data_IF_328789280559
#
_entry.id   IF_328789280559
#
_cell.length_a   1.000
_cell.length_b   1.000
_cell.length_c   1.000
_cell.angle_alpha   90.00
_cell.angle_beta   90.00
_cell.angle_gamma   90.00
#
_symmetry.space_group_name_H-M   'P 1'
#
loop_
_entity.id
_entity.type
_entity.pdbx_description
1 polymer ?
#
# COMPACT_ATOMS: atom_id res chain seq x y z
N UNK A 1 -3.58 -43.78 6.99
CA UNK A 1 -4.98 -43.56 7.72
C UNK A 1 -4.25 -42.78 8.46
N UNK A 2 -5.48 -41.45 8.19
CA UNK A 2 -6.23 -40.95 7.68
C UNK A 2 -6.50 -39.90 6.80
N UNK A 3 -7.27 -39.54 5.69
CA UNK A 3 -7.14 -39.06 4.69
C UNK A 3 -8.43 -37.61 5.06
N UNK A 4 -7.73 -36.55 5.33
CA UNK A 4 -8.46 -35.74 5.71
C UNK A 4 -9.22 -34.60 4.74
N UNK A 5 -10.40 -34.98 4.84
CA UNK A 5 -11.65 -34.85 3.77
C UNK A 5 -11.47 -33.47 3.91
N UNK A 6 -10.94 -32.17 3.45
CA UNK A 6 -11.32 -31.23 3.41
C UNK A 6 -13.39 -30.71 3.66
N UNK A 7 -13.68 -30.36 4.19
CA UNK A 7 -15.22 -29.73 4.44
C UNK A 7 -15.61 -28.84 4.00
N UNK A 8 -16.02 -29.02 2.58
CA UNK A 8 -16.92 -27.66 2.32
C UNK A 8 -18.05 -27.17 3.39
N UNK A 9 -18.09 -25.78 3.31
CA UNK A 9 -18.88 -25.02 4.38
C UNK A 9 -19.95 -24.33 3.77
N UNK A 10 -21.23 -24.86 4.34
CA UNK A 10 -22.45 -23.61 3.98
C UNK A 10 -22.24 -22.26 4.29
N UNK A 11 -22.11 -21.11 3.43
CA UNK A 11 -21.82 -20.16 3.56
C UNK A 11 -23.07 -19.40 4.16
N UNK A 12 -24.22 -19.99 4.22
CA UNK A 12 -24.95 -19.32 4.56
C UNK A 12 -25.82 -19.96 6.55
N UNK A 13 -25.44 -21.14 6.71
CA UNK A 13 -25.41 -21.74 8.36
C UNK A 13 -23.90 -21.88 8.83
N UNK A 14 -22.92 -21.88 8.10
CA UNK A 14 -21.97 -22.45 8.44
C UNK A 14 -21.30 -24.09 9.06
N UNK A 15 -22.33 -24.60 8.59
CA UNK A 15 -22.31 -25.76 8.87
C UNK A 15 -21.25 -26.48 7.79
N UNK A 16 -20.62 -27.89 8.40
CA UNK A 16 -20.09 -28.61 7.21
C UNK A 16 -20.95 -29.19 6.69
N UNK A 17 -20.72 -28.98 4.73
CA UNK A 17 -21.47 -30.09 3.69
C UNK A 17 -20.79 -31.56 3.61
N UNK A 18 -21.82 -32.97 3.98
CA UNK A 18 -21.20 -33.98 3.51
C UNK A 18 -20.94 -33.56 2.39
N UNK A 19 -19.64 -33.70 1.88
CA UNK A 19 -19.13 -34.23 0.34
C UNK A 19 -20.03 -35.24 -0.33
N UNK A 20 -20.22 -36.46 0.59
CA UNK A 20 -20.69 -37.90 0.59
C UNK A 20 -22.82 -37.55 0.80
N UNK A 21 -23.17 -37.17 0.68
CA UNK A 21 -24.11 -37.07 0.94
C UNK A 21 -25.37 -36.24 0.20
N UNK A 22 -24.96 -36.51 -1.30
CA UNK A 22 -25.70 -36.46 -2.52
C UNK A 22 -26.17 -35.10 -2.94
N UNK A 23 -25.31 -33.94 -3.07
CA UNK A 23 -25.86 -32.79 -3.88
C UNK A 23 -26.04 -31.40 -2.46
N UNK A 24 -25.30 -30.35 -3.17
CA UNK A 24 -25.26 -29.37 -2.66
C UNK A 24 -25.10 -27.90 -3.36
N UNK A 25 -25.18 -27.55 -3.36
CA UNK A 25 -25.43 -25.72 -4.25
C UNK A 25 -23.62 -25.10 -4.14
N UNK A 26 -23.51 -25.00 -5.75
CA UNK A 26 -22.16 -23.60 -5.75
C UNK A 26 -22.49 -22.57 -6.48
N UNK A 27 -22.65 -21.55 -5.93
CA UNK A 27 -22.82 -20.59 -6.77
C UNK A 27 -22.66 -19.87 -8.27
N UNK A 28 -22.92 -19.78 -9.12
CA UNK A 28 -22.45 -20.06 -10.39
C UNK A 28 -20.88 -18.95 -10.87
N UNK A 29 -21.38 -17.79 -9.92
CA UNK A 29 -20.56 -16.78 -10.01
C UNK A 29 -19.55 -16.75 -9.05
N UNK A 30 -19.79 -17.30 -7.79
CA UNK A 30 -18.60 -16.98 -7.02
C UNK A 30 -17.94 -18.69 -6.64
N UNK A 31 -16.63 -18.28 -6.23
CA UNK A 31 -16.08 -19.56 -6.36
C UNK A 31 -15.56 -20.20 -5.18
N UNK A 32 -16.27 -19.53 -3.81
CA UNK A 32 -16.39 -20.16 -2.00
C UNK A 32 -17.68 -19.78 -1.59
N UNK A 33 -18.61 -20.23 -2.43
CA UNK A 33 -20.24 -19.73 -2.34
C UNK A 33 -21.04 -21.04 -2.13
N UNK A 34 -20.67 -21.89 -0.91
CA UNK A 34 -21.66 -22.70 -1.56
C UNK A 34 -22.82 -23.27 0.02
N UNK A 35 -24.05 -23.45 -0.73
CA UNK A 35 -25.07 -23.72 -0.20
C UNK A 35 -25.30 -25.03 0.17
N UNK A 36 -26.05 -25.30 1.37
CA UNK A 36 -26.15 -26.90 1.73
C UNK A 36 -27.74 -27.05 1.28
N UNK A 37 -28.59 -27.95 1.45
CA UNK A 37 -29.51 -27.90 0.69
C UNK A 37 -30.58 -27.73 2.14
N UNK A 38 -30.11 -27.52 2.97
CA UNK A 38 -31.70 -27.03 3.89
C UNK A 38 -31.46 -25.58 3.95
N UNK A 39 -30.27 -24.59 3.64
CA UNK A 39 -30.51 -23.43 3.27
C UNK A 39 -30.55 -22.77 1.73
N UNK A 40 -31.16 -23.99 0.76
CA UNK A 40 -31.31 -23.51 -0.75
C UNK A 40 -32.53 -22.49 -0.65
N UNK A 41 -33.11 -22.33 0.24
CA UNK A 41 -34.41 -22.06 0.13
C UNK A 41 -34.48 -20.52 0.87
N UNK A 42 -33.26 -20.41 1.26
CA UNK A 42 -33.43 -18.51 1.92
C UNK A 42 -32.76 -17.82 0.43
N UNK A 43 -32.93 -16.70 0.32
CA UNK A 43 -33.60 -15.82 -0.96
C UNK A 43 -32.45 -15.53 -1.45
N UNK A 44 -31.68 -16.16 -2.35
CA UNK A 44 -30.36 -15.97 -2.91
C UNK A 44 -30.10 -14.71 -4.06
N UNK A 45 -29.68 -14.11 -4.01
CA UNK A 45 -29.22 -12.57 -5.09
C UNK A 45 -28.08 -13.55 -6.39
N UNK A 46 -27.97 -14.55 -5.90
CA UNK A 46 -27.22 -15.67 -7.26
C UNK A 46 -27.86 -16.43 -7.26
N UNK A 47 -27.27 -17.01 -9.04
CA UNK A 47 -27.81 -18.16 -9.66
C UNK A 47 -27.08 -19.18 -9.21
N UNK A 48 -27.35 -20.40 -7.93
CA UNK A 48 -26.72 -21.47 -8.00
C UNK A 48 -27.19 -22.66 -8.73
N UNK A 49 -26.41 -23.58 -8.81
CA UNK A 49 -26.00 -24.78 -9.96
C UNK A 49 -25.98 -25.71 -8.47
N UNK A 50 -27.16 -26.79 -9.05
CA UNK A 50 -26.80 -28.05 -8.27
C UNK A 50 -25.67 -29.07 -8.07
N UNK A 51 -24.60 -29.15 -7.62
CA UNK A 51 -23.34 -29.74 -7.34
C UNK A 51 -23.73 -31.03 -7.14
N UNK A 52 -23.42 -32.14 -8.51
CA UNK A 52 -24.14 -33.77 -7.76
C UNK A 52 -22.87 -34.32 -7.76
N UNK A 53 -22.08 -35.90 -7.77
CA UNK A 53 -21.65 -36.62 -7.27
C UNK A 53 -20.77 -36.67 -8.35
N UNK A 54 -21.17 -36.77 -9.39
CA UNK A 54 -20.93 -36.90 -10.66
C UNK A 54 -20.00 -35.50 -11.07
N UNK A 55 -20.08 -34.40 -10.72
CA UNK A 55 -19.39 -33.18 -11.21
C UNK A 55 -18.50 -32.99 -9.98
N UNK A 56 -18.87 -33.65 -8.87
CA UNK A 56 -17.46 -33.26 -7.84
C UNK A 56 -15.65 -34.05 -9.04
N UNK A 57 -16.47 -35.24 -9.68
CA UNK A 57 -15.11 -35.57 -9.84
C UNK A 57 -14.77 -34.96 -10.83
N UNK A 58 -14.98 -34.59 -11.90
CA UNK A 58 -15.00 -33.48 -12.98
C UNK A 58 -14.35 -32.19 -11.93
N UNK A 59 -14.87 -31.92 -11.33
CA UNK A 59 -13.95 -30.55 -10.72
C UNK A 59 -12.65 -30.83 -9.42
N UNK A 60 -12.67 -32.75 -8.88
CA UNK A 60 -11.65 -33.26 -8.29
C UNK A 60 -10.59 -33.10 -9.41
N UNK A 61 -10.43 -33.14 -10.60
CA UNK A 61 -9.51 -34.35 -11.98
C UNK A 61 -9.62 -32.44 -12.60
N UNK A 62 -10.42 -31.57 -12.50
CA UNK A 62 -9.78 -29.86 -12.60
C UNK A 62 -8.51 -30.24 -12.28
N UNK A 63 -9.16 -29.90 -10.06
CA UNK A 63 -7.95 -29.23 -9.14
C UNK A 63 -6.48 -30.12 -9.69
N UNK A 64 -6.43 -31.30 -10.36
CA UNK A 64 -5.11 -32.06 -9.89
C UNK A 64 -4.66 -31.65 -11.59
N UNK A 65 -5.45 -30.75 -12.62
CA UNK A 65 -4.93 -30.22 -13.58
C UNK A 65 -4.28 -29.09 -13.09
N UNK A 66 -5.37 -27.78 -12.12
CA UNK A 66 -4.71 -26.75 -11.84
C UNK A 66 -3.41 -26.72 -10.69
N UNK A 67 -3.17 -28.00 -9.44
CA UNK A 67 -1.88 -28.04 -8.87
C UNK A 67 -1.19 -28.54 -10.15
N UNK A 68 -1.18 -28.99 -11.04
CA UNK A 68 -0.29 -28.98 -11.92
C UNK A 68 0.14 -27.64 -13.08
N UNK A 69 -0.07 -26.80 -12.89
CA UNK A 69 -0.24 -25.29 -13.15
C UNK A 69 -0.56 -24.34 -11.88
N UNK A 70 -0.28 -24.53 -10.77
CA UNK A 70 0.48 -23.65 -9.95
C UNK A 70 1.96 -23.29 -10.41
N UNK A 71 1.56 -21.76 -11.36
CA UNK A 71 2.15 -21.26 -11.67
C UNK A 71 3.66 -20.80 -10.66
N UNK A 72 4.31 -21.73 -11.35
CA UNK A 72 5.94 -21.45 -10.61
C UNK A 72 5.74 -20.41 -10.10
N UNK A 73 6.41 -20.49 -8.51
CA UNK A 73 6.69 -19.40 -7.38
C UNK A 73 7.11 -18.17 -8.64
N UNK A 74 7.31 -17.28 -8.52
CA UNK A 74 8.78 -16.34 -9.71
C UNK A 74 9.77 -16.82 -9.01
N UNK A 75 10.76 -16.60 -9.68
CA UNK A 75 12.12 -16.62 -9.36
C UNK A 75 12.76 -16.15 -8.30
N UNK A 76 11.97 -15.27 -8.39
CA UNK A 76 12.84 -13.91 -7.48
C UNK A 76 11.78 -13.45 -6.94
N UNK A 77 11.90 -12.62 -5.38
CA UNK A 77 11.39 -12.58 -4.34
C UNK A 77 10.86 -11.31 -4.68
N UNK A 78 9.32 -10.96 -3.74
CA UNK A 78 8.87 -10.00 -4.49
C UNK A 78 9.42 -8.26 -3.99
N UNK A 79 10.28 -8.46 -2.91
CA UNK A 79 11.52 -7.52 -2.30
C UNK A 79 12.45 -7.27 -3.57
N UNK A 80 12.55 -7.96 -4.57
CA UNK A 80 13.72 -7.70 -5.78
C UNK A 80 12.86 -7.15 -6.82
N UNK A 81 11.85 -7.17 -7.14
CA UNK A 81 11.15 -6.75 -8.31
C UNK A 81 11.03 -5.13 -8.43
N UNK A 82 11.18 -4.97 -9.50
CA UNK A 82 11.59 -3.64 -9.96
C UNK A 82 9.74 -2.64 -9.84
N UNK A 83 9.16 -3.37 -9.98
CA UNK A 83 8.04 -2.54 -9.69
C UNK A 83 7.27 -2.25 -7.81
N UNK A 84 8.06 -3.44 -6.91
CA UNK A 84 8.20 -3.46 -6.17
C UNK A 84 9.06 -2.36 -5.53
N UNK A 85 10.32 -1.69 -5.92
CA UNK A 85 11.19 -0.97 -5.79
C UNK A 85 10.90 -0.03 -5.98
N UNK A 86 9.76 0.68 -6.89
CA UNK A 86 9.95 1.62 -7.82
C UNK A 86 8.21 2.44 -7.70
N UNK A 87 7.41 1.74 -7.00
CA UNK A 87 5.98 2.29 -7.30
C UNK A 87 5.53 1.61 -6.00
N UNK A 88 4.55 2.04 -5.09
CA UNK A 88 3.54 1.85 -4.04
C UNK A 88 3.03 0.35 -4.71
N UNK A 89 3.11 -0.82 -3.62
CA UNK A 89 2.45 -1.63 -3.80
C UNK A 89 0.75 -1.44 -2.96
N UNK A 90 -0.08 -2.29 -3.89
CA UNK A 90 -1.77 -1.91 -2.87
C UNK A 90 -1.53 -4.20 -2.64
N UNK A 91 -3.71 -4.37 -2.59
CA UNK A 91 -4.19 -5.30 -2.62
C UNK A 91 -5.43 -5.09 -2.68
N UNK A 92 -5.79 -6.19 -3.97
CA UNK A 92 -7.53 -5.93 -3.34
C UNK A 92 -7.85 -6.88 -1.56
N UNK A 93 -8.24 -6.12 -1.17
CA UNK A 93 -8.85 -6.13 0.38
C UNK A 93 -9.95 -7.59 0.25
N UNK A 94 -10.82 -7.88 -1.09
CA UNK A 94 -11.09 -9.01 -1.08
C UNK A 94 -10.09 -10.45 -1.51
N UNK A 95 -9.68 -10.34 -2.32
CA UNK A 95 -9.62 -11.33 -3.07
C UNK A 95 -7.63 -11.65 -2.86
N UNK A 96 -7.42 -10.37 -2.26
CA UNK A 96 -5.56 -10.33 -2.10
C UNK A 96 -4.78 -10.83 -3.02
N UNK A 97 -5.18 -9.83 -4.20
CA UNK A 97 -4.03 -9.93 -5.46
C UNK A 97 -3.72 -8.77 -5.07
N UNK A 98 -2.53 -8.46 -5.91
CA UNK A 98 -1.76 -7.59 -5.83
C UNK A 98 -2.24 -6.50 -6.89
N UNK A 99 -2.19 -5.21 -6.32
CA UNK A 99 -2.69 -4.02 -7.01
C UNK A 99 -1.57 -3.49 -7.81
N UNK A 100 -0.88 -3.15 -8.71
CA UNK A 100 -0.05 -2.87 -9.25
C UNK A 100 -0.51 -1.09 -9.61
N UNK A 101 0.06 -0.09 -9.43
CA UNK A 101 -0.41 1.06 -9.48
C UNK A 101 -0.66 1.72 -10.95
N UNK A 102 0.22 1.23 -11.83
CA UNK A 102 0.68 1.34 -12.99
C UNK A 102 -0.31 1.01 -14.04
N UNK A 103 -0.94 -0.49 -13.85
CA UNK A 103 -1.19 -1.53 -14.55
C UNK A 103 -2.11 -2.06 -14.19
N UNK A 104 -3.13 -1.88 -13.28
CA UNK A 104 -4.09 -2.25 -12.63
C UNK A 104 -4.97 -1.30 -12.62
N UNK A 105 -6.30 -1.41 -12.98
CA UNK A 105 -7.67 -0.90 -12.49
C UNK A 105 -8.08 -1.21 -11.46
N UNK A 106 -8.58 -0.33 -9.98
CA UNK A 106 -8.93 -0.37 -8.77
C UNK A 106 -9.49 0.35 -8.27
N UNK A 107 -10.57 0.16 -7.25
CA UNK A 107 -11.74 0.95 -7.02
C UNK A 107 -11.50 1.31 -5.55
N UNK A 108 -11.43 2.42 -4.84
CA UNK A 108 -11.33 2.75 -3.39
C UNK A 108 -12.58 2.98 -2.37
N UNK A 109 -12.31 2.46 -1.62
CA UNK A 109 -13.55 2.71 -0.89
C UNK A 109 -13.66 4.20 -0.04
N UNK A 110 -14.26 4.97 -0.27
CA UNK A 110 -14.45 6.88 -0.07
C UNK A 110 -15.04 6.49 1.21
N UNK A 111 -15.03 5.79 2.06
CA UNK A 111 -15.17 5.71 3.66
C UNK A 111 -15.11 5.17 4.39
N UNK A 112 -13.53 4.36 4.16
CA UNK A 112 -12.83 3.61 5.01
C UNK A 112 -11.94 3.83 5.43
N UNK A 113 -11.82 4.52 6.85
CA UNK A 113 -10.52 5.45 7.37
C UNK A 113 -8.95 4.55 7.01
N UNK A 114 -9.16 3.27 6.99
CA UNK A 114 -8.05 2.61 6.67
C UNK A 114 -8.03 2.32 4.92
N UNK A 115 -8.70 2.45 4.46
CA UNK A 115 -8.65 1.96 3.20
C UNK A 115 -9.23 0.94 3.05
N UNK A 116 -10.11 0.79 1.42
CA UNK A 116 -10.65 -1.06 1.31
C UNK A 116 -10.48 -0.46 -0.04
N UNK A 117 -9.51 -1.31 -0.64
CA UNK A 117 -8.99 -0.86 -2.55
C UNK A 117 -9.42 -2.51 -3.00
N UNK A 118 -10.36 -2.39 -3.84
CA UNK A 118 -10.80 -3.48 -4.30
C UNK A 118 -10.09 -3.66 -5.88
N UNK A 119 -9.93 -4.64 -6.50
CA UNK A 119 -9.90 -5.20 -7.82
C UNK A 119 -11.08 -4.66 -8.92
N UNK A 120 -11.10 -4.47 -10.05
CA UNK A 120 -12.05 -4.74 -11.29
C UNK A 120 -12.68 -5.88 -10.92
N UNK A 121 -12.27 -7.20 -10.69
CA UNK A 121 -13.14 -8.30 -11.08
C UNK A 121 -14.25 -8.40 -9.63
N UNK A 122 -13.58 -7.77 -8.37
CA UNK A 122 -14.18 -7.34 -6.92
C UNK A 122 -15.43 -6.39 -6.89
N UNK A 123 -14.92 -5.36 -7.82
CA UNK A 123 -16.05 -4.22 -7.74
C UNK A 123 -17.56 -4.55 -7.78
N UNK A 124 -18.21 -5.29 -8.44
CA UNK A 124 -19.76 -5.51 -8.53
C UNK A 124 -19.99 -6.36 -7.43
N UNK A 125 -19.28 -7.30 -6.57
CA UNK A 125 -19.77 -8.09 -5.54
C UNK A 125 -19.33 -7.18 -4.19
N UNK A 126 -18.49 -6.41 -4.18
CA UNK A 126 -17.70 -5.22 -3.21
C UNK A 126 -19.43 -3.95 -3.30
N UNK A 127 -19.65 -3.79 -4.02
CA UNK A 127 -20.50 -2.59 -3.75
C UNK A 127 -21.91 -3.04 -2.89
N UNK A 128 -22.03 -4.81 -2.93
CA UNK A 128 -23.23 -5.12 -2.31
C UNK A 128 -23.08 -5.90 -0.85
N UNK A 129 -21.59 -6.69 -0.91
CA UNK A 129 -21.19 -7.39 -0.01
C UNK A 129 -20.17 -6.27 1.15
N UNK A 130 -19.58 -5.33 0.76
CA UNK A 130 -19.28 -4.30 1.61
C UNK A 130 -20.31 -3.29 2.10
N UNK A 131 -19.80 -2.72 3.21
CA UNK A 131 -20.61 -1.56 4.14
C UNK A 131 -21.94 -0.67 3.02
N UNK A 132 -22.98 -0.94 2.59
CA UNK A 132 -23.79 -0.64 1.91
C UNK A 132 -24.06 0.94 1.48
N UNK A 133 -23.71 1.73 2.21
CA UNK A 133 -23.27 3.21 2.49
C UNK A 133 -22.09 3.90 2.25
N UNK A 134 -21.35 2.60 1.69
CA UNK A 134 -19.85 2.91 1.18
C UNK A 134 -20.11 3.20 -0.02
N UNK A 135 -19.30 3.85 -0.72
CA UNK A 135 -19.01 4.43 -2.13
C UNK A 135 -17.45 3.87 -2.30
N UNK A 136 -17.80 3.32 -4.07
CA UNK A 136 -16.42 2.97 -4.39
C UNK A 136 -16.19 3.88 -5.89
N UNK A 137 -15.11 4.65 -5.74
CA UNK A 137 -14.91 5.93 -6.52
C UNK A 137 -13.21 4.59 -7.50
N UNK A 138 -13.31 5.09 -8.83
CA UNK A 138 -12.07 4.03 -9.51
C UNK A 138 -11.46 5.41 -9.41
N UNK A 139 -10.39 4.56 -8.59
CA UNK A 139 -9.02 5.55 -8.84
C UNK A 139 -7.84 4.95 -9.16
N UNK A 140 -7.17 6.07 -9.51
CA UNK A 140 -5.25 5.91 -9.56
C UNK A 140 -4.72 5.98 -9.05
N UNK A 141 -3.69 5.18 -8.32
CA UNK A 141 -2.94 6.07 -7.64
C UNK A 141 -2.50 6.95 -7.53
N UNK A 142 -2.86 7.80 -6.71
CA UNK A 142 -2.33 9.31 -5.87
C UNK A 142 -0.99 8.92 -5.43
N UNK A 143 0.07 9.02 -6.30
CA UNK A 143 1.44 8.99 -6.03
C UNK A 143 1.58 10.12 -5.31
N UNK A 144 1.36 10.07 -3.58
CA UNK A 144 2.09 11.14 -3.00
C UNK A 144 3.70 11.50 -3.50
N UNK A 145 3.70 12.70 -3.54
CA UNK A 145 5.21 13.03 -4.57
C UNK A 145 6.30 12.47 -3.22
N UNK A 146 5.92 12.84 -2.11
CA UNK A 146 7.05 12.54 -0.86
C UNK A 146 7.43 10.89 -0.91
N UNK A 147 6.75 9.90 -1.43
CA UNK A 147 6.81 8.71 -1.60
C UNK A 147 7.78 8.65 -2.24
N UNK A 148 8.48 9.10 -3.45
CA UNK A 148 9.72 8.67 -4.26
C UNK A 148 10.84 9.80 -4.14
N UNK A 149 10.44 10.55 -2.97
CA UNK A 149 11.37 11.68 -2.24
C UNK A 149 12.59 10.84 -1.50
N UNK A 150 13.95 10.79 -2.01
CA UNK A 150 15.15 10.43 -1.18
C UNK A 150 15.71 11.78 -0.27
N UNK A 151 14.85 12.17 0.66
CA UNK A 151 15.82 12.81 1.56
C UNK A 151 17.52 12.63 2.06
N UNK A 152 18.10 13.69 2.26
CA UNK A 152 19.42 14.12 2.77
C UNK A 152 20.51 12.67 1.86
N UNK A 153 19.68 12.51 0.46
CA UNK A 153 20.94 11.89 -0.51
C UNK A 153 21.18 12.98 -1.58
N UNK A 154 22.03 13.14 -1.72
CA UNK A 154 22.55 13.85 -3.11
C UNK A 154 23.01 13.00 -4.34
N UNK A 155 22.92 13.31 -5.56
CA UNK A 155 22.95 12.24 -6.99
C UNK A 155 24.66 13.01 -6.88
N UNK A 156 25.72 12.00 -7.37
CA UNK A 156 26.87 12.24 -7.41
C UNK A 156 27.16 12.76 -9.31
N UNK A 157 26.27 12.83 -9.91
CA UNK A 157 26.78 13.28 -11.31
C UNK A 157 25.91 14.34 -11.51
N UNK A 158 24.28 15.39 -10.87
CA UNK A 158 23.98 16.12 -11.04
C UNK A 158 24.17 17.22 -9.61
N UNK A 159 24.79 16.87 -8.47
CA UNK A 159 24.63 17.18 -7.12
C UNK A 159 23.31 17.80 -6.54
N UNK A 160 22.36 17.39 -7.55
CA UNK A 160 21.11 17.86 -6.66
C UNK A 160 20.55 17.21 -5.43
N UNK A 161 20.12 17.56 -4.16
CA UNK A 161 20.00 17.24 -3.15
C UNK A 161 18.44 16.58 -3.21
N UNK A 162 17.90 15.88 -2.35
CA UNK A 162 16.41 15.63 -2.12
C UNK A 162 16.07 15.33 -3.59
N UNK A 163 16.24 14.72 -4.27
CA UNK A 163 16.08 14.36 -5.40
C UNK A 163 14.47 13.56 -5.40
N UNK A 164 14.03 13.25 -6.81
CA UNK A 164 12.24 12.56 -7.23
C UNK A 164 12.89 11.39 -7.60
N UNK A 165 12.42 9.95 -7.95
CA UNK A 165 12.37 9.39 -8.41
C UNK A 165 13.02 7.68 -7.86
N UNK A 166 13.69 7.08 -8.70
CA UNK A 166 14.70 6.13 -8.58
C UNK A 166 16.03 6.53 -8.34
N UNK A 167 15.97 5.78 -7.16
CA UNK A 167 17.73 6.22 -7.11
C UNK A 167 18.59 4.86 -7.05
N UNK A 168 19.88 4.83 -7.79
CA UNK A 168 20.85 3.92 -8.19
C UNK A 168 21.74 4.24 -7.60
N UNK A 169 22.41 3.39 -6.61
CA UNK A 169 23.13 3.29 -5.57
C UNK A 169 24.48 1.82 -6.18
N UNK A 170 25.70 2.69 -6.06
CA UNK A 170 26.60 1.75 -6.75
C UNK A 170 26.94 0.57 -5.31
N UNK A 171 26.74 -0.80 -5.80
CA UNK A 171 27.00 -2.09 -4.67
C UNK A 171 28.62 -1.91 -4.79
N UNK A 172 29.58 -1.63 -5.05
CA UNK A 172 30.65 -1.66 -5.35
C UNK A 172 31.93 -1.45 -4.25
N UNK A 173 31.51 0.37 -4.70
CA UNK A 173 32.03 1.57 -3.38
C UNK A 173 31.90 1.46 -2.27
N UNK A 174 33.05 1.10 -1.28
CA UNK A 174 32.81 1.48 0.01
C UNK A 174 32.19 2.72 0.33
N UNK A 175 32.59 3.90 -0.24
CA UNK A 175 31.80 5.56 -0.21
C UNK A 175 30.77 5.20 -0.82
N UNK A 176 29.31 5.81 -0.36
CA UNK A 176 28.17 6.13 -1.24
C UNK A 176 28.31 6.69 -2.63
N UNK A 177 27.59 6.00 -3.65
CA UNK A 177 27.82 6.78 -4.83
C UNK A 177 26.64 6.51 -5.63
N UNK A 178 25.45 7.85 -5.54
CA UNK A 178 24.40 7.64 -5.63
C UNK A 178 24.27 8.56 -6.94
N UNK A 179 23.16 7.94 -8.07
CA UNK A 179 22.90 8.77 -9.31
C UNK A 179 21.26 8.61 -8.85
N UNK A 180 20.64 9.58 -9.65
CA UNK A 180 19.12 10.03 -9.88
C UNK A 180 18.90 9.21 -11.10
N UNK A 181 17.50 8.96 -11.11
CA UNK A 181 17.34 8.70 -12.46
C UNK A 181 17.34 9.03 -13.79
N UNK A 182 17.67 10.67 -13.79
CA UNK A 182 18.29 11.56 -15.06
C UNK A 182 19.63 11.47 -15.26
N UNK A 183 20.33 10.82 -14.35
CA UNK A 183 22.01 10.28 -14.61
C UNK A 183 22.34 9.68 -14.56
N UNK A 184 21.37 8.07 -13.99
CA UNK A 184 21.69 7.04 -14.05
C UNK A 184 22.21 6.55 -15.70
N UNK A 185 21.25 7.31 -16.81
CA UNK A 185 21.76 6.97 -18.18
C UNK A 185 23.06 6.98 -18.92
N UNK A 186 23.93 7.86 -17.49
CA UNK A 186 25.27 7.71 -18.12
C UNK A 186 26.33 7.46 -17.12
N UNK A 187 25.27 5.92 -16.11
CA UNK A 187 26.40 5.80 -15.30
C UNK A 187 28.01 5.61 -16.06
N UNK A 188 27.72 4.61 -16.78
CA UNK A 188 28.95 3.98 -17.49
C UNK A 188 29.68 5.13 -18.11
N UNK A 189 29.43 6.19 -18.15
CA UNK A 189 30.53 7.59 -18.09
C UNK A 189 30.86 8.65 -16.75
N UNK A 190 29.95 8.38 -16.13
CA UNK A 190 30.10 9.14 -14.71
C UNK A 190 30.73 7.99 -13.61
N UNK A 191 30.68 6.36 -13.96
CA UNK A 191 31.42 5.89 -12.89
C UNK A 191 31.29 4.67 -13.57
N UNK A 192 32.58 4.06 -14.74
CA UNK A 192 32.79 3.06 -15.03
C UNK A 192 33.24 1.75 -14.45
N UNK A 193 33.01 0.74 -15.14
CA UNK A 193 32.70 -0.56 -14.94
C UNK A 193 32.54 -0.50 -13.31
N UNK A 194 30.90 -0.14 -12.87
CA UNK A 194 30.78 -0.85 -11.62
C UNK A 194 29.04 -0.99 -11.54
N UNK A 195 28.61 -1.94 -10.83
CA UNK A 195 27.18 -2.14 -11.15
C UNK A 195 26.69 -1.17 -9.69
N UNK A 196 25.33 -1.41 -10.16
CA UNK A 196 24.15 -0.53 -9.51
C UNK A 196 23.10 -1.13 -8.95
N UNK A 197 22.41 -0.59 -7.57
CA UNK A 197 21.34 -1.09 -7.39
C UNK A 197 20.06 -0.24 -7.37
N UNK A 198 19.07 -0.99 -7.10
CA UNK A 198 17.90 0.33 -7.28
C UNK A 198 17.70 0.11 -5.31
N UNK A 199 17.32 1.65 -5.01
CA UNK A 199 17.51 1.99 -3.36
C UNK A 199 15.62 2.02 -3.39
N UNK A 200 14.61 1.70 -2.61
CA UNK A 200 13.71 2.22 -2.46
C UNK A 200 13.89 3.43 -1.46
N UNK A 201 12.67 4.37 -1.58
CA UNK A 201 12.59 5.48 -0.50
C UNK A 201 12.61 4.77 0.64
N UNK A 202 12.88 5.46 1.88
CA UNK A 202 12.38 4.78 3.07
C UNK A 202 10.87 5.30 3.47
N UNK A 203 10.17 5.79 2.07
CA UNK A 203 8.60 5.95 3.10
C UNK A 203 8.44 5.13 1.90
N UNK A 204 8.31 5.02 0.89
CA UNK A 204 7.77 3.67 -0.30
C UNK A 204 7.99 2.37 0.50
N UNK A 205 9.16 1.98 1.11
CA UNK A 205 9.76 0.78 1.74
C UNK A 205 8.82 0.73 2.65
N UNK A 206 8.65 1.44 3.61
CA UNK A 206 7.74 1.55 4.71
C UNK A 206 5.89 1.24 4.18
N UNK A 207 6.15 1.91 3.79
CA UNK A 207 4.33 1.70 3.01
C UNK A 207 4.57 0.35 2.91
N UNK A 208 5.32 -0.12 1.30
CA UNK A 208 5.14 -1.13 0.50
C UNK A 208 5.16 -2.19 1.46
N UNK A 209 5.82 -2.44 2.63
CA UNK A 209 6.29 -3.24 3.96
C UNK A 209 4.46 -3.26 4.59
N UNK A 210 4.68 -2.35 4.77
CA UNK A 210 3.01 -2.45 5.96
C UNK A 210 1.45 -2.98 4.97
N UNK A 211 1.75 -2.90 3.54
CA UNK A 211 0.77 -3.52 3.46
C UNK A 211 1.27 -4.84 2.42
N UNK A 212 1.92 -5.18 2.24
CA UNK A 212 2.64 -6.72 2.40
C UNK A 212 1.83 -7.28 3.86
N UNK A 213 2.63 -6.77 4.87
CA UNK A 213 2.14 -7.50 6.17
C UNK A 213 0.70 -7.52 6.50
N UNK A 214 0.13 -6.73 5.93
CA UNK A 214 -1.65 -6.51 6.30
C UNK A 214 -2.07 -7.36 5.10
N UNK A 215 -1.48 -7.60 4.05
CA UNK A 215 -2.31 -8.71 3.48
C UNK A 215 -1.54 -10.53 3.75
N UNK A 216 -0.53 -10.84 3.92
CA UNK A 216 -0.21 -11.55 4.64
C UNK A 216 -0.70 -12.32 5.66
N UNK A 217 -0.71 -11.45 6.95
CA UNK A 217 -1.90 -11.59 7.91
C UNK A 217 -3.20 -11.94 7.28
N UNK A 218 -4.10 -11.22 6.76
CA UNK A 218 -4.90 -11.98 5.44
C UNK A 218 -5.17 -13.07 5.00
N UNK A 219 -3.90 -13.30 3.85
CA UNK A 219 -4.02 -14.60 3.53
C UNK A 219 -3.99 -16.01 4.81
N UNK A 220 -3.03 -15.95 5.79
CA UNK A 220 -2.93 -16.81 6.49
C UNK A 220 -3.80 -16.57 7.63
N UNK A 221 -4.80 -15.85 7.68
CA UNK A 221 -5.94 -16.40 8.69
C UNK A 221 -7.28 -16.81 7.74
N UNK A 222 -6.80 -16.58 6.00
CA UNK A 222 -8.17 -17.28 5.01
C UNK A 222 -7.71 -18.70 5.04
N UNK A 223 -6.54 -18.74 5.24
CA UNK A 223 -5.90 -20.10 4.75
C UNK A 223 -5.30 -20.98 6.24
N UNK A 224 -6.01 -21.14 7.08
CA UNK A 224 -5.55 -21.86 8.08
C UNK A 224 -4.16 -22.89 8.20
N UNK A 225 -4.25 -23.65 6.93
CA UNK A 225 -3.46 -24.77 6.85
C UNK A 225 -2.11 -24.13 6.36
N UNK A 226 -2.02 -22.93 6.02
CA UNK A 226 -0.76 -22.31 4.93
C UNK A 226 -0.05 -21.53 6.01
N UNK A 227 1.28 -22.03 6.47
CA UNK A 227 2.00 -21.24 7.55
C UNK A 227 2.75 -20.26 6.92
N UNK A 228 3.18 -19.92 5.40
CA UNK A 228 3.71 -18.73 5.13
C UNK A 228 2.85 -18.26 4.10
N UNK A 229 2.56 -16.87 3.63
CA UNK A 229 2.23 -16.24 2.62
C UNK A 229 3.44 -16.22 1.12
N UNK A 230 2.70 -16.96 0.53
CA UNK A 230 3.64 -17.51 -1.07
C UNK A 230 4.32 -16.47 -1.26
N UNK A 231 3.75 -15.01 -1.16
CA UNK A 231 4.34 -14.00 -1.85
C UNK A 231 5.50 -13.22 -1.55
N UNK A 232 5.69 -13.51 0.16
CA UNK A 232 6.61 -12.50 0.92
C UNK A 232 7.54 -13.35 1.72
N UNK A 233 7.35 -14.63 1.77
CA UNK A 233 7.56 -15.46 2.82
C UNK A 233 6.83 -15.40 3.82
N UNK A 234 6.32 -14.57 4.65
CA UNK A 234 6.40 -14.30 5.96
C UNK A 234 5.10 -15.08 6.65
N UNK A 235 5.51 -15.65 7.76
CA UNK A 235 4.95 -16.29 9.06
C UNK A 235 3.52 -15.00 9.36
N UNK A 236 2.90 -15.84 10.40
CA UNK A 236 1.66 -14.49 10.57
C UNK A 236 2.80 -13.86 11.77
N UNK A 237 3.89 -14.54 12.61
CA UNK A 237 4.57 -13.41 13.01
C UNK A 237 5.53 -12.39 12.56
N UNK A 238 5.68 -13.09 11.61
CA UNK A 238 6.82 -12.17 10.90
C UNK A 238 5.90 -11.06 10.40
N UNK A 239 4.33 -11.24 9.92
CA UNK A 239 3.94 -10.29 9.05
C UNK A 239 3.34 -9.07 10.08
N UNK A 240 2.93 -9.89 11.66
CA UNK A 240 2.19 -8.96 13.03
C UNK A 240 3.60 -8.41 13.33
N UNK A 241 4.87 -8.69 13.13
CA UNK A 241 6.51 -7.72 13.68
C UNK A 241 6.27 -6.82 12.57
N UNK A 242 6.65 -6.93 11.41
CA UNK A 242 6.73 -6.18 10.34
C UNK A 242 5.41 -5.19 10.37
N UNK A 243 4.02 -5.60 10.52
CA UNK A 243 3.49 -4.46 10.48
C UNK A 243 3.70 -3.34 11.66
N UNK A 244 3.72 -4.24 12.60
CA UNK A 244 3.78 -3.10 14.10
C UNK A 244 5.38 -2.25 13.66
N UNK A 245 5.91 -2.67 13.18
CA UNK A 245 7.23 -2.02 13.08
C UNK A 245 7.55 -1.11 12.25
N UNK A 246 7.15 -1.10 10.88
CA UNK A 246 6.83 -0.18 9.99
C UNK A 246 5.65 0.96 10.40
N UNK A 247 4.73 0.44 10.61
CA UNK A 247 3.39 2.00 11.25
C UNK A 247 4.33 2.10 12.80
N UNK A 248 5.09 2.31 13.13
CA UNK A 248 5.71 2.87 14.15
C UNK A 248 6.83 3.36 13.85
N UNK A 249 7.76 3.26 12.82
CA UNK A 249 8.47 3.86 12.25
C UNK A 249 8.06 5.18 11.36
N UNK A 250 6.62 4.64 10.87
CA UNK A 250 6.39 5.68 10.14
C UNK A 250 5.55 6.90 10.59
N UNK A 251 5.08 6.47 12.10
CA UNK A 251 4.55 7.41 12.65
C UNK A 251 5.80 8.79 13.43
N UNK A 252 7.02 7.54 14.04
CA UNK A 252 7.79 8.94 14.14
C UNK A 252 8.17 9.31 13.49
N UNK A 253 8.22 8.95 11.39
CA UNK A 253 8.94 10.08 11.00
C UNK A 253 7.78 11.24 10.28
N UNK A 254 6.55 10.92 10.90
CA UNK A 254 6.18 12.01 10.31
C UNK A 254 5.79 12.86 11.56
N UNK A 255 5.70 12.54 12.78
CA UNK A 255 5.72 13.59 13.91
C UNK A 255 7.06 14.35 14.19
N UNK A 256 8.10 13.69 14.04
CA UNK A 256 10.08 14.55 13.31
C UNK A 256 9.40 15.70 12.34
N UNK A 257 8.72 15.27 10.89
CA UNK A 257 7.96 16.27 10.00
C UNK A 257 7.78 17.46 10.21
N UNK A 258 6.42 16.84 11.30
CA UNK A 258 5.42 17.83 11.86
C UNK A 258 6.23 18.71 12.33
N UNK A 259 7.21 18.64 13.36
CA UNK A 259 8.36 19.01 14.42
C UNK A 259 8.96 20.34 13.39
N UNK A 260 9.75 19.50 12.20
CA UNK A 260 10.76 20.44 11.54
C UNK A 260 9.71 21.23 10.69
N UNK A 261 8.26 21.16 10.19
CA UNK A 261 7.73 21.92 9.64
C UNK A 261 7.23 23.24 10.69
N UNK A 262 6.91 22.93 11.75
CA UNK A 262 6.20 23.87 13.14
C UNK A 262 8.02 24.93 13.30
N UNK A 263 8.64 24.23 13.61
CA UNK A 263 10.32 25.13 13.57
C UNK A 263 10.42 25.61 12.56
N UNK A 264 10.14 25.76 11.03
CA UNK A 264 10.38 26.06 9.84
C UNK A 264 9.40 27.80 9.91
N UNK A 265 8.19 27.59 10.22
CA UNK A 265 7.54 28.45 10.57
C UNK A 265 7.57 29.60 11.07
N UNK A 266 8.24 29.02 12.52
CA UNK A 266 8.79 29.65 13.68
C UNK A 266 9.60 30.68 13.26
N UNK A 267 10.53 29.86 12.26
CA UNK A 267 11.77 30.24 12.15
C UNK A 267 11.44 31.83 10.90
N UNK A 268 10.86 31.30 10.26
CA UNK A 268 10.32 32.52 9.46
C UNK A 268 9.55 33.89 9.72
N UNK A 269 8.85 33.67 10.75
CA UNK A 269 8.28 34.42 11.75
C UNK A 269 9.30 35.55 12.35
N UNK A 270 9.62 34.88 13.29
CA UNK A 270 10.94 35.22 13.47
C UNK A 270 11.78 36.34 12.33
N UNK A 271 12.31 35.82 11.27
CA UNK A 271 12.77 36.46 10.27
C UNK A 271 11.70 37.72 9.81
N UNK A 272 10.58 37.59 10.07
CA UNK A 272 9.77 38.50 9.65
C UNK A 272 9.64 39.82 10.42
N UNK A 273 9.96 39.30 11.99
CA UNK A 273 9.89 40.23 12.99
C UNK A 273 10.97 41.13 12.65
N UNK A 274 12.16 40.57 12.50
CA UNK A 274 13.36 41.30 12.46
C UNK A 274 13.34 42.12 11.58
N UNK A 275 12.98 41.73 9.93
CA UNK A 275 13.28 42.61 8.86
C UNK A 275 12.08 43.74 9.47
N UNK A 276 10.75 43.62 9.93
CA UNK A 276 9.78 44.80 10.18
C UNK A 276 10.59 45.85 11.43
N UNK A 277 11.05 45.35 12.39
CA UNK A 277 11.90 45.82 13.04
C UNK A 277 13.00 46.48 12.85
N UNK A 278 13.41 45.95 11.41
CA UNK A 278 14.85 46.83 11.07
C UNK A 278 14.46 47.77 9.62
N UNK A 279 13.34 47.58 8.99
CA UNK A 279 12.20 49.15 8.74
C UNK A 279 11.90 50.15 9.59
N UNK A 280 11.34 49.59 10.71
CA UNK A 280 10.91 50.63 11.12
C UNK A 280 12.03 51.83 11.98
N UNK A 281 12.87 51.38 12.24
CA UNK A 281 14.60 51.90 13.09
C UNK A 281 14.87 52.91 11.57
N UNK A 282 14.83 52.19 10.57
CA UNK A 282 15.11 52.98 9.03
C UNK A 282 14.42 53.74 8.81
N UNK A 283 13.18 54.16 8.95
CA UNK A 283 11.86 54.33 9.24
C UNK A 283 11.86 55.94 9.82
N UNK A 284 12.98 55.55 11.28
CA UNK A 284 12.93 56.26 12.16
C UNK A 284 13.95 57.36 12.23
N UNK A 285 15.18 56.89 11.37
CA UNK A 285 16.73 57.43 11.53
C UNK A 285 16.16 58.04 10.19
N UNK A 286 15.22 58.35 9.03
CA UNK A 286 14.99 59.23 7.80
C UNK A 286 14.13 60.24 8.29
N UNK A 287 12.94 59.96 9.19
CA UNK A 287 11.91 61.03 9.60
C UNK A 287 12.15 60.56 10.87
N UNK A 288 12.78 61.77 11.77
CA UNK A 288 12.57 62.11 13.12
C UNK A 288 11.14 62.25 13.99
N UNK A 289 10.56 62.94 13.33
CA UNK A 289 8.93 62.60 13.71
C UNK A 289 7.97 61.20 13.72
N UNK A 290 8.38 60.06 13.31
CA UNK A 290 8.23 59.13 12.59
C UNK A 290 7.52 58.07 14.03
N UNK A 291 7.93 58.62 15.33
CA UNK A 291 7.57 57.78 16.15
C UNK A 291 6.44 58.53 16.93
N UNK A 292 6.14 59.87 16.69
CA UNK A 292 5.35 60.84 17.21
C UNK A 292 4.17 60.58 16.41
N UNK A 293 3.91 59.99 15.21
CA UNK A 293 3.04 59.85 14.45
C UNK A 293 2.41 58.22 14.98
N UNK A 294 3.11 57.70 15.31
CA UNK A 294 2.43 55.95 15.34
C UNK A 294 1.60 55.93 16.99
N UNK A 295 2.24 56.92 17.67
CA UNK A 295 1.43 57.14 18.92
C UNK A 295 0.54 57.66 19.13
N UNK A 296 -0.06 58.47 18.19
CA UNK A 296 -1.21 59.34 17.85
C UNK A 296 -2.75 58.08 16.93
N UNK A 297 -2.07 57.11 16.78
CA UNK A 297 -3.20 56.20 16.32
C UNK A 297 -3.72 54.93 16.64
N UNK A 298 -3.11 54.81 18.18
CA UNK A 298 -3.40 53.95 19.00
C UNK A 298 -4.29 54.65 20.10
N UNK A 299 -4.80 56.30 20.41
CA UNK A 299 -5.55 56.31 21.21
C UNK A 299 -6.68 56.93 20.76
N UNK A 300 -7.38 56.53 19.27
CA UNK A 300 -8.51 56.96 18.64
C UNK A 300 -9.62 55.60 18.45
N UNK A 301 -9.47 54.47 19.56
CA UNK A 301 -9.90 53.28 19.84
C UNK A 301 -10.79 53.15 20.88
N UNK A 302 -11.38 54.44 21.91
CA UNK A 302 -12.06 54.26 23.19
C UNK A 302 -13.31 54.82 23.05
#
# INVERSE_FOLDING_TARGET
MTSYDRSILCTSCGEAISIESNSYYKCRECKLHYICKKCSNVQQIHTLMEITKKQNEIEKLSTKLASANVATAPETSIFERYDYLTMPTGYCEHCLTILHPNKDRYYSCQQCPNGFDICTKCINLMKTEHAPQHTFKKDNYSMDEHMLMHYNTSCDGCKTVNFKGIRYQCDECRQSYDLCESCYHKANELHPNHEFKIVQSPWLQLSNRILLARRAIQVLKKFPNQQYDPLTGYTLQDAQQVKEQEEKNLDQFWQQRLKEAKDAREHQRQMHRIQMDSLHNIRALIDPNYHIMQMRHDDDYY
#
